data_IF_467865117550
#
_entry.id   IF_467865117550
#
_cell.length_a   1.000
_cell.length_b   1.000
_cell.length_c   1.000
_cell.angle_alpha   90.00
_cell.angle_beta   90.00
_cell.angle_gamma   90.00
#
_symmetry.space_group_name_H-M   'P 1'
#
loop_
_entity.id
_entity.type
_entity.pdbx_description
1 polymer ?
#
# COMPACT_ATOMS: atom_id res chain seq x y z
N UNK A 1 -34.14 7.88 -19.40
CA UNK A 1 -33.98 8.47 -18.36
C UNK A 1 -32.78 9.94 -18.54
N UNK A 2 -33.13 11.03 -18.83
CA UNK A 2 -32.11 11.83 -18.54
C UNK A 2 -31.71 11.90 -16.59
N UNK A 3 -29.81 11.46 -16.64
CA UNK A 3 -29.80 11.83 -15.54
C UNK A 3 -29.50 13.14 -15.29
N UNK A 4 -29.76 13.38 -13.92
CA UNK A 4 -30.06 14.88 -13.12
C UNK A 4 -28.50 15.07 -13.24
N UNK A 5 -28.05 16.55 -12.93
CA UNK A 5 -26.46 17.29 -12.86
C UNK A 5 -26.26 16.70 -11.50
N UNK A 6 -26.89 16.17 -10.26
CA UNK A 6 -26.62 15.91 -8.94
C UNK A 6 -25.92 14.27 -9.60
N UNK A 7 -26.92 13.55 -9.99
CA UNK A 7 -26.38 11.92 -10.19
C UNK A 7 -25.15 11.99 -11.29
N UNK A 8 -25.26 12.91 -11.95
CA UNK A 8 -24.09 12.92 -12.88
C UNK A 8 -22.44 13.04 -12.02
N UNK A 9 -22.70 14.33 -11.33
CA UNK A 9 -21.34 14.68 -10.34
C UNK A 9 -21.41 13.28 -9.58
N UNK A 10 -22.07 13.20 -9.04
CA UNK A 10 -22.00 11.64 -7.89
C UNK A 10 -21.16 10.27 -8.90
N UNK A 11 -21.68 9.86 -10.00
CA UNK A 11 -21.07 9.16 -10.34
C UNK A 11 -19.59 9.84 -11.01
N UNK A 12 -19.28 11.27 -11.59
CA UNK A 12 -18.01 11.39 -11.54
C UNK A 12 -16.86 11.77 -10.44
N UNK A 13 -17.32 11.58 -8.97
CA UNK A 13 -17.14 11.52 -7.51
C UNK A 13 -16.73 10.12 -7.03
N UNK A 14 -17.68 9.06 -7.62
CA UNK A 14 -17.50 7.84 -7.50
C UNK A 14 -16.65 7.26 -8.22
N UNK A 15 -16.22 7.42 -9.69
CA UNK A 15 -15.04 6.93 -10.96
C UNK A 15 -13.97 7.65 -10.18
N UNK A 16 -13.70 8.82 -9.65
CA UNK A 16 -12.43 9.31 -8.94
C UNK A 16 -12.17 8.19 -7.73
N UNK A 17 -13.04 8.06 -6.86
CA UNK A 17 -12.97 7.73 -5.65
C UNK A 17 -12.20 5.86 -6.00
N UNK A 18 -12.79 5.43 -7.15
CA UNK A 18 -12.41 3.50 -7.54
C UNK A 18 -10.83 3.73 -8.25
N UNK A 19 -10.65 4.99 -8.48
CA UNK A 19 -9.35 5.49 -9.57
C UNK A 19 -8.43 5.28 -8.15
N UNK A 20 -8.46 5.85 -6.90
CA UNK A 20 -8.34 5.95 -6.11
C UNK A 20 -7.55 4.98 -5.21
N UNK A 21 -8.80 4.19 -5.27
CA UNK A 21 -8.82 2.83 -4.35
C UNK A 21 -7.66 2.06 -4.99
N UNK A 22 -7.97 2.14 -6.47
CA UNK A 22 -7.00 1.21 -7.35
C UNK A 22 -5.55 1.32 -7.18
N UNK A 23 -5.16 3.19 -6.68
CA UNK A 23 -4.06 3.07 -6.80
C UNK A 23 -3.14 2.90 -5.58
N UNK A 24 -4.27 2.86 -4.10
CA UNK A 24 -3.67 2.37 -3.00
C UNK A 24 -3.98 0.49 -2.88
N UNK A 25 -4.47 0.48 -3.77
CA UNK A 25 -4.07 -1.34 -3.64
C UNK A 25 -2.86 -1.32 -4.40
N UNK A 26 -2.40 -0.71 -5.65
CA UNK A 26 -1.11 -1.16 -5.80
C UNK A 26 0.17 -0.89 -5.37
N UNK A 27 -0.45 0.60 -4.44
CA UNK A 27 0.97 1.00 -3.22
C UNK A 27 0.73 0.15 -2.38
N UNK A 28 -0.41 -0.42 -2.16
CA UNK A 28 0.17 -1.92 -1.06
C UNK A 28 0.68 -2.98 -1.08
N UNK A 29 0.55 -3.15 -2.38
CA UNK A 29 1.07 -4.44 -3.06
C UNK A 29 2.76 -4.43 -3.33
N UNK A 30 2.99 -3.43 -3.53
CA UNK A 30 4.36 -2.93 -3.33
C UNK A 30 5.04 -3.18 -2.10
N UNK A 31 4.60 -2.17 -1.04
CA UNK A 31 5.28 -2.24 0.15
C UNK A 31 4.78 -3.90 0.56
N UNK A 32 4.05 -4.79 0.10
CA UNK A 32 4.07 -6.02 0.67
C UNK A 32 5.18 -7.11 0.14
N UNK A 33 5.85 -7.06 -1.51
CA UNK A 33 6.70 -6.92 -1.61
C UNK A 33 8.03 -6.70 -1.12
N UNK A 34 8.03 -5.38 -0.64
CA UNK A 34 8.97 -4.83 -0.05
C UNK A 34 9.44 -6.27 1.34
N UNK A 35 8.29 -5.82 1.90
CA UNK A 35 8.11 -6.40 3.38
C UNK A 35 8.92 -8.24 3.32
N UNK A 36 8.43 -8.65 2.27
CA UNK A 36 9.07 -10.56 2.11
C UNK A 36 9.84 -10.01 1.62
N UNK A 37 10.69 -9.40 0.86
CA UNK A 37 11.93 -9.36 0.01
C UNK A 37 12.55 -8.69 1.92
N UNK A 38 12.43 -7.72 3.07
CA UNK A 38 13.05 -7.61 4.05
C UNK A 38 13.38 -9.09 4.94
N UNK A 39 11.87 -9.47 5.06
CA UNK A 39 11.99 -11.17 6.01
C UNK A 39 12.92 -11.81 5.36
N UNK A 40 13.03 -12.40 3.76
CA UNK A 40 13.65 -13.45 3.51
C UNK A 40 15.36 -12.99 3.53
N UNK A 41 15.50 -11.69 3.23
CA UNK A 41 16.47 -10.71 3.44
C UNK A 41 16.78 -11.21 4.82
N UNK A 42 16.57 -10.87 5.97
CA UNK A 42 16.43 -11.25 7.75
C UNK A 42 16.87 -12.86 7.68
N UNK A 43 15.94 -13.60 7.14
CA UNK A 43 16.38 -15.21 7.44
C UNK A 43 17.95 -15.85 7.02
N UNK A 44 17.66 -15.32 5.39
CA UNK A 44 19.21 -15.56 4.94
C UNK A 44 20.26 -14.54 5.97
N UNK A 45 20.39 -13.58 6.50
CA UNK A 45 21.90 -13.34 7.34
C UNK A 45 21.60 -13.85 8.61
N UNK A 46 20.38 -14.44 8.80
CA UNK A 46 21.06 -15.55 10.04
C UNK A 46 21.24 -16.71 9.90
N UNK A 47 21.72 -17.18 8.69
CA UNK A 47 22.68 -18.14 7.90
C UNK A 47 23.73 -17.96 7.17
N UNK A 48 24.34 -17.00 7.46
CA UNK A 48 25.40 -16.51 6.62
C UNK A 48 26.64 -16.08 7.47
N UNK A 49 28.12 -16.24 6.91
CA UNK A 49 28.99 -15.45 7.96
C UNK A 49 29.60 -13.62 7.68
N UNK A 50 29.35 -14.00 6.20
CA UNK A 50 29.65 -12.88 5.92
C UNK A 50 28.31 -12.05 4.59
N UNK A 51 28.26 -10.97 5.10
CA UNK A 51 27.43 -9.99 4.54
C UNK A 51 28.03 -8.61 4.03
N UNK A 52 27.27 -8.00 2.91
CA UNK A 52 27.45 -6.75 2.48
C UNK A 52 26.44 -6.12 2.10
N UNK A 53 26.38 -4.55 2.38
CA UNK A 53 25.09 -3.73 1.84
C UNK A 53 25.53 -2.98 0.77
N UNK A 54 24.70 -2.39 -0.32
CA UNK A 54 24.89 -2.29 -1.66
C UNK A 54 24.79 -0.31 -1.20
N UNK A 55 25.78 0.40 -1.27
CA UNK A 55 25.74 1.81 -1.67
C UNK A 55 25.73 2.35 -2.50
N UNK A 56 25.18 2.99 -3.12
CA UNK A 56 24.79 3.44 -4.71
C UNK A 56 25.57 2.36 -5.50
N UNK A 57 26.59 2.78 -6.08
CA UNK A 57 27.98 2.09 -6.94
C UNK A 57 28.55 0.66 -6.39
N UNK A 58 28.81 0.64 -4.84
CA UNK A 58 29.42 0.06 -4.53
C UNK A 58 29.53 -0.71 -3.39
N UNK A 59 29.67 -1.86 -2.94
CA UNK A 59 29.40 -2.86 -1.68
C UNK A 59 30.26 -2.77 -0.81
N UNK A 60 29.78 -2.10 0.28
CA UNK A 60 30.64 -2.45 1.32
C UNK A 60 30.44 -3.32 2.21
N UNK A 61 31.24 -4.24 3.38
CA UNK A 61 31.69 -5.27 4.13
C UNK A 61 30.73 -4.96 5.18
N UNK A 62 30.26 -5.26 5.80
CA UNK A 62 29.62 -4.79 7.57
C UNK A 62 29.28 -6.49 8.09
N UNK A 63 29.15 -6.07 9.37
CA UNK A 63 29.02 -7.01 10.53
C UNK A 63 27.34 -7.66 10.10
N UNK A 64 26.71 -8.92 10.69
CA UNK A 64 25.48 -9.44 10.50
C UNK A 64 24.85 -8.62 11.75
N UNK A 65 25.11 -8.58 13.11
CA UNK A 65 24.12 -7.59 13.66
C UNK A 65 23.66 -6.44 13.49
N UNK A 66 24.45 -5.85 12.58
CA UNK A 66 24.48 -4.24 12.47
C UNK A 66 23.31 -4.29 11.23
N UNK A 67 23.62 -5.00 10.39
CA UNK A 67 22.81 -5.10 8.89
C UNK A 67 21.30 -5.52 9.45
N UNK A 68 21.09 -6.75 10.48
CA UNK A 68 20.08 -7.12 11.15
C UNK A 68 19.13 -5.81 11.62
N UNK A 69 19.67 -5.18 12.74
CA UNK A 69 18.80 -4.01 12.82
C UNK A 69 18.97 -2.94 11.83
N UNK A 70 19.18 -3.03 10.83
CA UNK A 70 19.13 -1.83 9.75
C UNK A 70 17.65 -2.27 9.03
N UNK A 71 17.78 -3.74 9.01
CA UNK A 71 16.85 -4.33 8.62
C UNK A 71 15.18 -4.69 9.09
N UNK A 72 15.45 -4.54 10.60
CA UNK A 72 14.76 -4.99 11.51
C UNK A 72 13.84 -3.40 11.75
N UNK A 73 14.75 -2.39 11.51
CA UNK A 73 14.42 -0.56 11.59
C UNK A 73 13.43 -0.75 10.47
N UNK A 74 13.51 -1.41 9.27
CA UNK A 74 13.25 -0.81 7.88
C UNK A 74 12.00 -1.70 8.00
N UNK A 75 11.70 -3.11 8.35
CA UNK A 75 10.82 -3.66 8.45
C UNK A 75 9.47 -3.00 9.30
N UNK A 76 9.68 -2.93 10.58
CA UNK A 76 8.88 -1.94 11.40
C UNK A 76 8.37 -0.36 10.69
N UNK A 77 9.13 0.14 9.75
CA UNK A 77 8.89 1.37 9.07
C UNK A 77 7.47 0.72 7.57
N UNK A 78 8.21 -0.36 6.82
CA UNK A 78 7.53 -1.01 6.09
C UNK A 78 5.93 -1.38 6.87
N UNK A 79 5.95 -1.86 8.05
CA UNK A 79 4.63 -2.64 8.26
C UNK A 79 3.63 -1.22 8.54
N UNK A 80 4.55 -0.51 9.52
CA UNK A 80 3.47 1.01 9.57
C UNK A 80 3.02 1.37 8.53
N UNK A 81 3.55 1.83 7.17
CA UNK A 81 2.95 2.17 6.31
C UNK A 81 1.77 1.40 5.50
N UNK A 82 2.39 -0.34 5.57
CA UNK A 82 1.08 -1.15 5.10
C UNK A 82 -0.56 -0.75 6.14
N UNK A 83 -0.35 -0.92 7.66
CA UNK A 83 -1.33 -0.50 8.65
C UNK A 83 -1.94 0.82 7.73
N UNK A 84 -1.11 1.72 7.42
CA UNK A 84 -1.73 3.25 7.09
C UNK A 84 -2.78 2.99 6.22
N UNK A 85 -2.37 2.48 4.67
CA UNK A 85 -2.52 2.14 3.84
C UNK A 85 -3.99 1.27 3.67
N UNK A 86 -3.51 0.30 4.28
CA UNK A 86 -4.84 -0.58 5.10
C UNK A 86 -6.35 0.65 5.29
N UNK A 87 -5.57 1.60 6.34
CA UNK A 87 -7.11 2.37 7.16
C UNK A 87 -7.13 3.05 5.91
N UNK A 88 -6.59 3.69 5.04
CA UNK A 88 -6.94 4.66 3.98
C UNK A 88 -7.91 3.81 3.30
N UNK A 89 -7.48 2.54 2.66
CA UNK A 89 -8.37 1.79 1.92
C UNK A 89 -9.94 1.45 2.41
N UNK A 90 -9.74 1.05 3.84
CA UNK A 90 -11.18 0.99 4.29
C UNK A 90 -12.19 2.37 4.59
N UNK A 91 -11.56 3.36 4.45
CA UNK A 91 -11.90 4.44 4.80
C UNK A 91 -12.38 4.94 3.06
N UNK A 92 -12.06 4.60 1.97
CA UNK A 92 -12.45 5.06 0.91
C UNK A 92 -13.73 4.23 -0.05
N UNK A 93 -13.03 2.60 0.99
CA UNK A 93 -13.80 1.57 0.42
C UNK A 93 -15.46 1.95 0.76
N UNK A 94 -15.70 2.09 2.21
CA UNK A 94 -17.01 2.80 2.84
C UNK A 94 -17.69 3.64 2.33
N UNK A 95 -16.66 4.78 2.01
CA UNK A 95 -17.19 5.85 1.03
C UNK A 95 -17.52 5.49 -0.42
N UNK A 96 -17.40 4.92 -1.70
CA UNK A 96 -17.38 4.36 -2.27
C UNK A 96 -18.83 3.94 -2.19
N UNK A 97 -19.17 2.92 -1.19
CA UNK A 97 -20.10 1.92 -1.20
C UNK A 97 -21.52 2.64 -0.49
N UNK A 98 -21.36 3.66 0.27
CA UNK A 98 -22.13 4.92 0.60
C UNK A 98 -22.81 5.53 -0.76
N UNK A 99 -21.80 5.96 -1.32
CA UNK A 99 -22.03 6.85 -2.69
C UNK A 99 -22.62 6.29 -3.88
N UNK A 100 -22.14 4.87 -3.81
CA UNK A 100 -22.76 3.85 -4.85
C UNK A 100 -24.14 4.16 -4.82
N UNK A 101 -24.57 3.24 -3.11
CA UNK A 101 -25.44 3.66 -3.31
C UNK A 101 -26.93 4.68 -3.07
N UNK A 102 -26.42 5.84 -2.72
CA UNK A 102 -26.99 6.97 -3.45
C UNK A 102 -27.62 7.12 -4.44
N UNK A 103 -26.02 6.73 -5.76
CA UNK A 103 -26.49 6.99 -7.13
C UNK A 103 -27.43 6.04 -7.23
N UNK A 104 -27.61 4.68 -7.04
CA UNK A 104 -28.31 3.34 -7.28
C UNK A 104 -29.81 3.63 -6.59
N UNK A 105 -29.58 4.31 -6.10
CA UNK A 105 -31.54 4.86 -5.34
C UNK A 105 -32.02 6.36 -6.57
N UNK A 106 -31.55 7.29 -6.74
CA UNK A 106 -31.67 7.96 -7.84
C UNK A 106 -31.97 7.66 -8.96
N UNK A 107 -31.17 6.79 -9.74
CA UNK A 107 -31.33 5.98 -11.14
C UNK A 107 -32.58 5.02 -11.18
N UNK A 108 -32.88 4.35 -10.19
CA UNK A 108 -34.16 3.59 -10.67
C UNK A 108 -35.73 4.03 -9.99
N UNK A 109 -35.51 5.92 -9.44
CA UNK A 109 -36.55 6.69 -9.70
C UNK A 109 -36.77 7.35 -10.98
#
# INVERSE_FOLDING_TARGET
MELTPDTEKKIQQLQVLEQNLQALQAQRQNLQVQLSEIDTALEELGQTEKAYKIVSNIMVASTIPKLKSELESRKEIVELRIKTVEKQEKSMKEKASSLQEDVLQHIKQ
#
